data_IF_463073621828
#
_entry.id   IF_463073621828
#
_cell.length_a   1.000
_cell.length_b   1.000
_cell.length_c   1.000
_cell.angle_alpha   90.00
_cell.angle_beta   90.00
_cell.angle_gamma   90.00
#
_symmetry.space_group_name_H-M   'P 1'
#
loop_
_entity.id
_entity.type
_entity.pdbx_description
1 polymer ?
#
# COMPACT_ATOMS: atom_id res chain seq x y z
N UNK A 1 3.18 -3.78 42.30
CA UNK A 1 4.00 -4.80 42.94
C UNK A 1 5.21 -4.33 41.87
N UNK A 2 6.58 -4.67 42.78
CA UNK A 2 7.70 -4.65 41.93
C UNK A 2 8.45 -6.05 41.81
N UNK A 3 9.12 -6.61 41.04
CA UNK A 3 9.71 -8.30 40.77
C UNK A 3 10.78 -7.93 40.68
N UNK A 4 12.36 -8.40 40.01
CA UNK A 4 13.74 -8.60 39.90
C UNK A 4 13.79 -9.25 38.90
N UNK A 5 13.77 -8.74 37.42
CA UNK A 5 13.92 -9.72 36.33
C UNK A 5 14.89 -10.88 36.35
N UNK A 6 14.87 -12.54 36.15
CA UNK A 6 16.09 -13.37 36.70
C UNK A 6 16.41 -13.68 35.21
N UNK A 7 17.78 -13.89 35.30
CA UNK A 7 18.24 -15.00 34.52
C UNK A 7 17.98 -15.55 33.04
N UNK A 8 17.70 -15.12 32.05
CA UNK A 8 16.98 -15.48 30.73
C UNK A 8 15.56 -15.61 30.95
N UNK A 9 15.06 -14.41 31.54
CA UNK A 9 13.38 -14.26 31.78
C UNK A 9 13.31 -13.22 30.75
N UNK A 10 12.15 -13.49 29.75
CA UNK A 10 11.60 -12.31 28.88
C UNK A 10 10.48 -11.43 29.12
N UNK A 11 10.45 -9.93 28.35
CA UNK A 11 9.12 -9.36 29.18
C UNK A 11 7.87 -10.46 28.76
N UNK A 12 8.03 -11.53 27.67
CA UNK A 12 6.35 -12.20 27.13
C UNK A 12 6.72 -13.49 28.23
N UNK A 13 7.28 -13.62 29.05
CA UNK A 13 7.38 -14.70 29.96
C UNK A 13 6.38 -13.98 31.12
N UNK A 14 7.20 -12.61 31.64
CA UNK A 14 6.81 -12.07 32.72
C UNK A 14 5.40 -11.81 32.64
N UNK A 15 4.65 -10.64 31.01
CA UNK A 15 3.66 -10.78 31.11
C UNK A 15 2.49 -12.34 31.42
N UNK A 16 2.94 -12.66 30.86
CA UNK A 16 2.01 -14.06 30.68
C UNK A 16 2.01 -14.38 32.68
N UNK A 17 3.18 -14.32 33.38
CA UNK A 17 3.51 -14.79 34.80
C UNK A 17 1.68 -13.90 35.49
N UNK A 18 2.16 -12.74 35.31
CA UNK A 18 1.65 -11.22 35.54
C UNK A 18 -0.08 -11.55 35.16
N UNK A 19 0.05 -11.73 33.79
CA UNK A 19 -1.76 -11.69 33.08
C UNK A 19 -1.63 -10.03 32.76
N UNK A 20 -1.22 -10.22 32.14
CA UNK A 20 -0.81 -8.68 31.73
C UNK A 20 -0.18 -8.87 29.84
N UNK A 21 0.25 -8.04 29.44
CA UNK A 21 0.73 -8.02 27.71
C UNK A 21 1.88 -7.61 28.19
N UNK A 22 3.06 -7.43 27.35
CA UNK A 22 4.31 -7.45 26.66
C UNK A 22 4.40 -5.36 26.91
N UNK A 23 3.77 -5.04 26.15
CA UNK A 23 3.40 -3.36 25.77
C UNK A 23 2.86 -2.62 26.87
N UNK A 24 1.58 -3.43 27.93
CA UNK A 24 1.71 -2.98 28.89
C UNK A 24 2.70 -3.14 30.25
N UNK A 25 3.54 -3.93 30.23
CA UNK A 25 4.53 -4.14 30.73
C UNK A 25 5.73 -2.93 30.88
N UNK A 26 5.98 -2.72 29.13
CA UNK A 26 7.13 -1.54 28.12
C UNK A 26 6.51 -0.35 29.05
N UNK A 27 5.33 -0.04 28.74
CA UNK A 27 4.60 1.43 28.98
C UNK A 27 4.71 1.57 30.99
N UNK A 28 4.30 0.44 31.23
CA UNK A 28 4.33 0.77 33.04
C UNK A 28 5.81 1.05 33.40
N UNK A 29 6.78 0.61 32.25
CA UNK A 29 8.75 0.67 32.89
C UNK A 29 9.00 1.59 32.05
N UNK A 30 8.43 2.35 31.04
CA UNK A 30 9.22 3.40 29.79
C UNK A 30 10.26 2.41 29.25
N UNK A 31 9.68 0.93 28.85
CA UNK A 31 11.32 0.23 27.91
C UNK A 31 10.42 0.54 26.85
N UNK A 32 11.28 1.20 25.86
CA UNK A 32 11.75 1.36 24.59
C UNK A 32 11.97 -0.14 23.82
N UNK A 33 12.57 -0.97 24.48
CA UNK A 33 13.31 -2.04 23.40
C UNK A 33 12.63 -3.35 24.10
N UNK A 34 12.13 -4.66 23.82
CA UNK A 34 11.43 -5.18 24.81
C UNK A 34 12.58 -6.68 24.33
N UNK A 35 13.45 -6.75 23.48
CA UNK A 35 14.38 -7.67 23.42
C UNK A 35 15.53 -7.20 24.47
N UNK A 36 15.64 -5.78 24.84
CA UNK A 36 17.22 -5.80 25.32
C UNK A 36 16.85 -5.55 27.33
N UNK A 37 16.28 -7.09 28.05
CA UNK A 37 15.89 -6.93 29.47
C UNK A 37 17.34 -7.84 30.19
N UNK A 38 17.67 -6.86 30.45
CA UNK A 38 18.61 -7.48 31.73
C UNK A 38 18.73 -8.06 32.77
N UNK A 39 18.99 -9.12 33.11
CA UNK A 39 18.67 -10.06 34.23
C UNK A 39 19.67 -8.96 35.50
N UNK A 40 18.59 -8.73 36.92
CA UNK A 40 18.45 -8.00 38.15
C UNK A 40 17.66 -6.66 38.13
N UNK A 41 17.44 -6.42 36.68
CA UNK A 41 16.82 -5.16 36.30
C UNK A 41 15.09 -5.35 37.65
N UNK A 42 14.53 -4.28 37.94
CA UNK A 42 13.21 -4.41 39.08
C UNK A 42 12.08 -3.88 37.96
N UNK A 43 11.37 -4.47 37.56
CA UNK A 43 10.11 -4.31 36.82
C UNK A 43 8.94 -4.07 37.39
N UNK A 44 8.30 -2.76 37.43
CA UNK A 44 6.88 -2.91 38.10
C UNK A 44 5.92 -3.97 37.14
N UNK A 45 5.15 -4.35 38.19
CA UNK A 45 3.96 -5.04 37.29
C UNK A 45 2.93 -4.90 38.13
N UNK A 46 1.50 -5.15 37.05
CA UNK A 46 0.00 -4.77 37.72
C UNK A 46 -0.25 -5.79 39.02
N UNK A 47 -0.93 -5.36 39.94
CA UNK A 47 -0.58 -6.03 41.14
C UNK A 47 -2.09 -6.91 41.36
N UNK A 48 -2.47 -8.18 40.87
CA UNK A 48 -3.20 -9.30 40.51
C UNK A 48 -4.29 -8.84 41.89
N UNK A 49 -5.30 -8.40 41.37
CA UNK A 49 -6.71 -8.42 41.98
C UNK A 49 -7.92 -8.09 40.97
N UNK A 50 -8.50 -9.03 40.03
CA UNK A 50 -10.29 -9.39 40.07
C UNK A 50 -10.16 -9.60 39.11
N UNK A 51 -10.82 -10.48 38.51
CA UNK A 51 -11.38 -11.05 37.22
C UNK A 51 -12.18 -10.33 37.00
N UNK A 52 -13.07 -9.20 35.93
CA UNK A 52 -14.16 -9.85 35.80
C UNK A 52 -15.38 -11.08 35.40
N UNK A 53 -16.32 -11.76 35.81
CA UNK A 53 -16.32 -12.75 35.29
C UNK A 53 -18.31 -12.31 34.35
N UNK A 54 -18.52 -12.63 33.60
CA UNK A 54 -19.29 -12.92 32.75
C UNK A 54 -19.94 -11.87 31.65
N UNK A 55 -20.23 -12.92 30.20
CA UNK A 55 -21.26 -13.01 29.91
C UNK A 55 -21.18 -13.81 28.73
N UNK A 56 -21.89 -15.33 29.53
CA UNK A 56 -21.93 -16.30 27.50
C UNK A 56 -22.94 -15.78 27.09
N UNK A 57 -23.05 -15.97 25.73
CA UNK A 57 -24.75 -16.25 25.26
C UNK A 57 -25.65 -15.20 25.21
N UNK A 58 -25.71 -14.51 24.57
CA UNK A 58 -26.87 -13.34 24.04
C UNK A 58 -26.79 -13.35 22.57
N UNK A 59 -27.84 -14.01 21.82
CA UNK A 59 -28.33 -14.03 20.71
C UNK A 59 -29.26 -12.86 20.80
N UNK A 60 -28.97 -11.76 20.08
CA UNK A 60 -29.90 -10.71 19.73
C UNK A 60 -29.20 -10.22 18.27
N UNK A 61 -29.60 -9.53 17.00
CA UNK A 61 -29.12 -8.99 16.34
C UNK A 61 -29.66 -7.41 16.57
N UNK A 62 -28.12 -7.10 16.54
CA UNK A 62 -27.50 -5.61 16.27
C UNK A 62 -26.63 -5.36 15.47
N UNK A 63 -27.68 -4.57 14.50
CA UNK A 63 -26.71 -4.00 13.36
C UNK A 63 -25.63 -3.43 13.67
N UNK A 64 -24.38 -3.84 13.63
CA UNK A 64 -22.99 -3.46 13.87
C UNK A 64 -22.66 -3.13 12.89
N UNK A 65 -21.95 -1.97 12.51
CA UNK A 65 -21.28 -2.07 11.37
C UNK A 65 -20.42 -3.12 10.55
N UNK A 66 -20.88 -3.64 9.55
CA UNK A 66 -20.69 -5.19 9.27
C UNK A 66 -18.85 -5.47 9.10
N UNK A 67 -18.10 -6.33 9.85
CA UNK A 67 -16.64 -6.91 10.03
C UNK A 67 -16.68 -7.20 8.72
N UNK A 68 -15.68 -6.88 8.51
CA UNK A 68 -14.97 -7.88 6.85
C UNK A 68 -14.83 -8.88 6.65
N UNK A 69 -14.62 -9.78 7.85
CA UNK A 69 -14.62 -11.58 8.22
C UNK A 69 -13.81 -11.27 9.68
N UNK A 70 -14.65 -12.80 9.81
CA UNK A 70 -14.28 -13.13 11.32
C UNK A 70 -12.36 -13.58 11.34
N UNK A 71 -12.17 -14.09 13.15
CA UNK A 71 -11.38 -15.28 12.46
C UNK A 71 -11.63 -16.81 12.30
N UNK A 72 -12.74 -17.29 12.52
CA UNK A 72 -13.25 -18.51 12.43
C UNK A 72 -13.36 -17.94 10.29
N UNK A 73 -13.88 -17.54 10.04
CA UNK A 73 -13.85 -17.75 8.84
C UNK A 73 -12.39 -17.32 7.81
N UNK A 74 -11.51 -16.53 8.20
CA UNK A 74 -10.03 -16.47 8.11
C UNK A 74 -9.35 -18.12 8.19
N UNK A 75 -9.64 -18.54 9.37
CA UNK A 75 -9.66 -19.92 9.92
C UNK A 75 -10.17 -21.01 8.34
N UNK A 76 -11.31 -20.60 8.03
CA UNK A 76 -12.23 -21.54 7.52
C UNK A 76 -10.93 -21.44 5.64
N UNK A 77 -10.81 -20.77 5.37
CA UNK A 77 -10.44 -19.99 4.03
C UNK A 77 -8.72 -20.50 4.32
N UNK A 78 -8.22 -20.35 4.96
CA UNK A 78 -7.13 -20.56 5.51
C UNK A 78 -6.42 -22.37 5.61
N UNK A 79 -7.95 -23.05 6.04
CA UNK A 79 -7.65 -24.54 6.48
C UNK A 79 -6.79 -24.61 7.21
N UNK A 80 -6.55 -23.65 8.40
CA UNK A 80 -5.96 -23.87 9.72
C UNK A 80 -6.71 -24.53 11.23
N UNK A 81 -7.36 -25.31 11.12
CA UNK A 81 -8.15 -25.91 12.09
C UNK A 81 -8.07 -25.61 13.43
N UNK A 82 -6.72 -24.99 13.72
CA UNK A 82 -6.24 -24.24 15.12
C UNK A 82 -5.87 -22.95 15.40
N UNK A 83 -6.38 -22.15 15.04
CA UNK A 83 -6.26 -20.67 14.48
C UNK A 83 -5.38 -19.68 15.66
N UNK A 84 -5.63 -20.75 16.77
CA UNK A 84 -4.14 -19.91 17.70
C UNK A 84 -2.55 -20.16 17.53
N UNK A 85 -2.35 -21.71 17.24
CA UNK A 85 -1.25 -21.62 16.78
C UNK A 85 -0.68 -21.01 15.59
N UNK A 86 -1.66 -20.65 14.68
CA UNK A 86 -1.22 -19.58 13.69
C UNK A 86 -1.54 -18.06 13.89
N UNK A 87 -1.84 -17.81 14.79
CA UNK A 87 -1.99 -16.35 15.37
C UNK A 87 -3.18 -15.75 14.49
N UNK A 88 -4.46 -16.23 13.93
CA UNK A 88 -5.47 -15.92 12.78
C UNK A 88 -5.84 -14.62 13.62
N UNK A 89 -5.64 -14.40 14.44
CA UNK A 89 -6.12 -13.43 15.40
C UNK A 89 -5.60 -12.00 15.35
N UNK A 90 -3.96 -12.66 15.31
CA UNK A 90 -3.08 -11.35 14.98
C UNK A 90 -3.04 -10.94 13.56
N UNK A 91 -3.15 -12.07 12.25
CA UNK A 91 -3.49 -11.58 11.05
C UNK A 91 -3.96 -11.18 10.71
N UNK A 92 -5.50 -11.22 11.16
CA UNK A 92 -7.28 -10.32 11.15
C UNK A 92 -6.60 -9.03 11.52
N UNK A 93 -6.20 -9.16 12.76
CA UNK A 93 -6.13 -7.32 13.85
C UNK A 93 -5.01 -6.47 12.85
N UNK A 94 -4.09 -7.04 12.19
CA UNK A 94 -3.55 -6.44 10.97
C UNK A 94 -3.69 -6.32 9.72
N UNK A 95 -4.22 -7.48 8.95
CA UNK A 95 -5.13 -7.35 7.37
C UNK A 95 -6.41 -6.33 7.74
N UNK A 96 -7.36 -6.12 9.01
CA UNK A 96 -8.40 -5.40 8.39
C UNK A 96 -8.54 -3.81 8.42
N UNK A 97 -7.47 -3.34 9.27
CA UNK A 97 -7.24 -1.97 9.61
C UNK A 97 -6.82 -1.43 8.01
N UNK A 98 -5.62 -2.22 7.45
CA UNK A 98 -5.09 -1.79 5.70
C UNK A 98 -6.44 -2.43 5.01
N UNK A 99 -6.99 -3.20 5.20
CA UNK A 99 -7.92 -3.80 3.61
C UNK A 99 -9.15 -2.13 3.96
N UNK A 100 -9.39 -2.12 5.09
CA UNK A 100 -10.14 -0.66 5.14
C UNK A 100 -9.54 0.16 4.48
N UNK A 101 -8.81 0.96 4.73
CA UNK A 101 -7.86 2.05 4.00
C UNK A 101 -7.45 1.90 2.51
N UNK A 102 -7.09 0.70 2.62
CA UNK A 102 -7.36 0.39 0.36
C UNK A 102 -8.56 0.01 -0.21
N UNK A 103 -9.41 0.21 0.87
CA UNK A 103 -11.00 0.32 0.11
C UNK A 103 -10.94 -1.33 -0.45
N UNK A 104 -10.43 -2.30 0.17
CA UNK A 104 -10.82 -3.71 -0.18
C UNK A 104 -11.98 -4.22 1.06
N UNK A 105 -13.16 -3.57 0.25
CA UNK A 105 -14.50 -3.54 1.64
C UNK A 105 -15.65 -4.62 0.62
N UNK A 106 -16.03 -4.91 -0.89
CA UNK A 106 -16.48 -5.63 -1.37
C UNK A 106 -16.24 -7.14 -1.34
N UNK A 107 -17.45 -7.99 -0.82
CA UNK A 107 -17.28 -9.25 -0.52
C UNK A 107 -16.15 -10.12 -1.82
N UNK A 108 -16.57 -9.53 -2.83
CA UNK A 108 -15.61 -10.19 -4.33
C UNK A 108 -14.26 -9.80 -3.92
N UNK A 109 -13.68 -8.74 -3.59
CA UNK A 109 -12.38 -8.02 -3.56
C UNK A 109 -11.73 -8.75 -1.86
N UNK A 110 -12.92 -8.87 -0.82
CA UNK A 110 -12.49 -9.83 0.33
C UNK A 110 -12.13 -11.23 0.24
N UNK A 111 -12.76 -12.08 -0.69
CA UNK A 111 -12.38 -13.37 -0.81
C UNK A 111 -11.13 -13.57 -1.82
N UNK A 112 -11.14 -12.58 -3.17
CA UNK A 112 -10.35 -12.86 -3.55
C UNK A 112 -8.56 -12.42 -3.34
N UNK A 113 -8.51 -11.27 -2.26
CA UNK A 113 -7.68 -11.11 -1.50
C UNK A 113 -7.06 -12.22 -0.92
N UNK A 114 -8.11 -12.50 0.06
CA UNK A 114 -8.25 -13.35 1.45
C UNK A 114 -7.67 -14.97 0.48
N UNK A 115 -8.08 -15.01 -0.84
CA UNK A 115 -7.76 -16.61 -1.32
C UNK A 115 -5.81 -16.76 -2.09
N UNK A 116 -5.90 -14.95 -2.49
CA UNK A 116 -4.42 -15.35 -2.78
C UNK A 116 -3.43 -14.98 -1.62
N UNK A 117 -3.27 -14.38 -0.76
CA UNK A 117 -2.81 -14.37 0.43
C UNK A 117 -2.24 -15.81 1.34
N UNK A 118 -3.93 -16.56 0.93
CA UNK A 118 -3.40 -18.11 1.68
C UNK A 118 -2.39 -18.78 0.64
N UNK A 119 -2.52 -18.31 -1.10
CA UNK A 119 -1.47 -19.13 -1.83
C UNK A 119 -0.34 -18.55 -1.59
N UNK A 120 0.13 -17.54 -1.67
CA UNK A 120 1.27 -16.55 -1.17
C UNK A 120 1.95 -17.28 0.18
N UNK A 121 1.61 -17.61 1.49
CA UNK A 121 1.83 -17.98 2.45
C UNK A 121 1.78 -19.25 3.05
N UNK A 122 1.39 -20.34 2.44
CA UNK A 122 1.18 -21.81 2.83
C UNK A 122 0.39 -21.75 3.37
N UNK A 123 -0.60 -21.18 3.21
CA UNK A 123 -2.03 -20.81 4.06
C UNK A 123 -2.09 -19.79 5.26
N UNK A 124 -1.53 -19.24 5.66
CA UNK A 124 -0.91 -18.10 6.55
C UNK A 124 -0.23 -19.30 7.51
N UNK A 125 0.60 -19.89 7.08
CA UNK A 125 1.47 -20.89 8.11
C UNK A 125 3.10 -20.29 8.22
N UNK A 126 3.34 -19.04 7.16
CA UNK A 126 4.58 -18.70 7.06
C UNK A 126 4.42 -17.25 6.42
N UNK A 127 5.25 -16.26 6.99
CA UNK A 127 4.99 -15.00 5.98
C UNK A 127 6.68 -14.72 5.35
N UNK A 128 7.42 -15.51 5.66
CA UNK A 128 9.15 -16.27 4.26
C UNK A 128 8.91 -17.66 3.63
N UNK A 129 8.98 -16.73 2.81
CA UNK A 129 9.60 -18.15 1.46
C UNK A 129 10.53 -18.99 2.14
N UNK A 130 10.16 -20.48 1.97
CA UNK A 130 10.79 -21.64 2.39
C UNK A 130 12.27 -21.48 1.64
N UNK A 131 13.04 -21.41 2.56
CA UNK A 131 14.69 -21.75 1.83
C UNK A 131 15.53 -21.63 2.92
N UNK A 132 16.79 -21.75 2.53
CA UNK A 132 18.48 -21.22 3.96
C UNK A 132 18.64 -20.21 2.46
N UNK A 133 19.52 -19.44 3.34
CA UNK A 133 20.63 -18.87 2.08
C UNK A 133 21.73 -19.37 1.35
N UNK A 134 21.88 -20.29 1.14
CA UNK A 134 22.65 -21.33 -0.13
C UNK A 134 21.70 -21.61 -1.47
N UNK A 135 20.21 -21.83 -0.81
CA UNK A 135 18.91 -21.73 -1.94
C UNK A 135 18.86 -20.29 -2.56
N UNK A 136 18.97 -19.52 -1.55
CA UNK A 136 18.75 -18.51 -2.26
C UNK A 136 19.14 -17.54 -2.88
N UNK A 137 20.46 -17.89 -2.33
CA UNK A 137 22.12 -17.60 -2.96
C UNK A 137 22.24 -17.92 -4.85
N UNK A 138 22.29 -19.52 -4.65
CA UNK A 138 22.78 -20.03 -5.33
C UNK A 138 21.29 -21.23 -6.04
N UNK A 139 20.13 -20.60 -5.84
CA UNK A 139 19.35 -22.05 -5.96
C UNK A 139 19.71 -23.18 -5.52
N UNK A 140 18.22 -24.19 -6.26
CA UNK A 140 18.89 -25.91 -5.46
C UNK A 140 19.56 -26.39 -6.08
N UNK A 141 20.68 -27.33 -5.26
CA UNK A 141 21.53 -27.86 -6.03
C UNK A 141 21.71 -28.59 -7.35
N UNK A 142 22.82 -27.66 -8.23
CA UNK A 142 22.59 -28.10 -9.46
C UNK A 142 21.66 -27.24 -10.34
N UNK A 143 20.83 -26.47 -9.69
CA UNK A 143 20.58 -25.35 -11.20
C UNK A 143 21.34 -24.12 -11.43
N UNK A 144 21.46 -23.22 -12.03
CA UNK A 144 21.60 -22.62 -13.56
C UNK A 144 20.94 -21.32 -12.45
N UNK A 145 20.61 -21.07 -11.47
CA UNK A 145 20.01 -19.67 -10.60
C UNK A 145 21.00 -19.01 -9.43
N UNK A 146 21.96 -18.34 -10.58
CA UNK A 146 22.92 -16.79 -9.57
C UNK A 146 22.03 -15.83 -9.23
N UNK A 147 21.37 -16.06 -8.20
CA UNK A 147 20.91 -14.47 -7.52
C UNK A 147 22.47 -13.26 -7.39
N UNK A 148 22.59 -12.34 -8.60
CA UNK A 148 23.45 -11.49 -8.69
C UNK A 148 23.63 -10.85 -7.26
N UNK A 149 24.55 -10.66 -6.98
CA UNK A 149 24.75 -9.06 -5.85
C UNK A 149 24.22 -9.70 -4.37
N UNK A 150 23.52 -8.74 -3.22
CA UNK A 150 23.07 -9.41 -2.46
C UNK A 150 21.30 -9.03 -2.75
N UNK A 151 20.71 -10.03 -3.87
CA UNK A 151 19.18 -9.84 -4.20
C UNK A 151 18.96 -11.19 -3.62
N UNK A 152 19.44 -11.82 -3.13
CA UNK A 152 18.95 -12.90 -2.21
C UNK A 152 18.13 -12.67 -0.59
N UNK A 153 18.62 -11.46 -0.63
CA UNK A 153 18.33 -10.90 0.69
C UNK A 153 16.90 -10.22 0.50
N UNK A 154 15.94 -10.50 -0.83
CA UNK A 154 15.26 -9.87 -1.19
C UNK A 154 14.33 -10.79 -1.64
N UNK A 155 14.26 -12.50 -1.25
CA UNK A 155 13.39 -13.14 -1.40
C UNK A 155 11.70 -13.20 -0.91
N UNK A 156 10.65 -14.11 -1.01
CA UNK A 156 9.79 -13.57 -0.53
C UNK A 156 9.50 -13.72 0.66
N UNK A 157 8.55 -12.32 0.96
CA UNK A 157 7.69 -12.50 2.45
C UNK A 157 6.76 -11.35 2.83
N UNK A 158 5.78 -11.24 3.24
CA UNK A 158 4.35 -10.62 4.27
C UNK A 158 3.48 -11.95 3.47
N UNK A 159 2.26 -11.00 3.52
CA UNK A 159 1.15 -11.68 2.78
C UNK A 159 0.88 -12.31 1.68
N UNK A 160 1.87 -11.22 0.87
CA UNK A 160 2.05 -11.20 -0.38
C UNK A 160 3.09 -11.94 -1.21
N UNK A 161 4.04 -12.18 0.24
CA UNK A 161 5.52 -13.04 -0.80
C UNK A 161 6.09 -12.26 -1.61
N UNK A 162 6.01 -10.72 -1.01
CA UNK A 162 6.74 -9.50 -1.95
C UNK A 162 8.44 -10.10 -1.98
N UNK A 163 8.60 -9.86 -3.22
CA UNK A 163 10.22 -10.54 -4.16
C UNK A 163 11.18 -9.81 -4.72
N UNK A 164 12.53 -9.38 -4.82
CA UNK A 164 12.91 -8.56 -5.84
C UNK A 164 13.32 -7.24 -5.08
N UNK A 165 14.28 -6.34 -5.11
CA UNK A 165 14.82 -5.24 -4.29
C UNK A 165 14.12 -4.07 -4.54
N UNK A 166 13.55 -3.97 -5.81
CA UNK A 166 12.79 -2.96 -6.97
C UNK A 166 11.62 -3.04 -5.68
N UNK A 167 10.78 -3.91 -5.85
CA UNK A 167 9.49 -4.25 -5.23
C UNK A 167 10.07 -3.98 -3.52
N UNK A 168 10.67 -4.29 -3.11
CA UNK A 168 10.77 -3.89 -1.25
C UNK A 168 11.16 -2.33 -1.25
N UNK A 169 11.94 -1.95 -1.97
CA UNK A 169 12.14 -0.61 -2.38
C UNK A 169 10.72 0.40 -2.71
N UNK A 170 10.04 0.42 -3.33
CA UNK A 170 9.22 0.93 -4.03
C UNK A 170 7.65 0.52 -2.93
N UNK A 171 7.86 -0.32 -2.31
CA UNK A 171 6.76 -0.81 -1.18
C UNK A 171 7.09 -0.11 0.00
N UNK A 172 8.53 0.48 0.53
CA UNK A 172 8.91 0.88 1.21
C UNK A 172 8.35 2.49 1.67
N UNK A 173 8.69 2.62 0.17
CA UNK A 173 8.57 3.99 -0.07
C UNK A 173 6.64 4.64 0.02
N UNK A 174 6.13 3.89 -0.52
CA UNK A 174 4.97 3.92 -0.73
C UNK A 174 3.80 3.76 0.72
N UNK A 175 4.70 2.90 1.93
CA UNK A 175 4.20 3.01 2.80
C UNK A 175 4.66 3.76 4.02
N UNK A 176 5.38 4.92 3.50
CA UNK A 176 5.94 5.71 4.36
C UNK A 176 6.81 5.09 5.14
N UNK A 177 7.60 4.65 5.30
CA UNK A 177 9.11 3.80 5.60
C UNK A 177 10.53 3.92 5.07
N UNK A 178 10.69 4.56 3.98
CA UNK A 178 11.30 4.86 3.08
C UNK A 178 12.03 3.19 3.08
N UNK A 179 13.57 3.81 2.83
CA UNK A 179 14.46 2.53 2.99
C UNK A 179 14.58 1.14 3.67
N UNK A 180 13.87 1.78 4.86
CA UNK A 180 13.37 0.81 5.96
C UNK A 180 13.69 -0.79 5.37
N UNK A 181 12.63 -0.98 4.73
CA UNK A 181 12.65 -2.55 4.19
C UNK A 181 13.84 -2.81 3.37
N UNK A 182 14.56 -1.68 2.83
CA UNK A 182 15.67 -2.37 1.72
C UNK A 182 16.97 -2.56 2.98
N UNK A 183 16.64 -2.24 3.92
CA UNK A 183 17.13 -2.05 4.96
C UNK A 183 17.53 -3.46 5.81
N UNK A 184 15.98 -3.74 5.84
CA UNK A 184 15.76 -4.89 7.21
C UNK A 184 14.58 -5.21 6.58
N UNK A 185 14.82 -6.18 5.47
CA UNK A 185 14.06 -6.88 5.12
C UNK A 185 13.01 -8.05 5.44
N UNK A 186 13.77 -8.59 6.78
CA UNK A 186 13.14 -9.38 7.73
C UNK A 186 11.94 -9.04 8.32
N UNK A 187 11.73 -7.71 8.06
CA UNK A 187 10.68 -6.63 8.73
C UNK A 187 9.70 -7.42 8.45
N UNK A 188 9.26 -7.73 7.30
CA UNK A 188 8.36 -8.65 6.53
C UNK A 188 7.69 -9.80 6.96
N UNK A 189 8.51 -10.39 7.24
CA UNK A 189 8.51 -11.81 7.95
C UNK A 189 8.14 -11.67 9.31
N UNK A 190 8.03 -11.00 10.37
CA UNK A 190 8.22 -10.54 11.39
C UNK A 190 7.17 -9.51 12.12
N UNK A 191 6.59 -8.61 11.29
CA UNK A 191 5.78 -7.22 11.27
C UNK A 191 4.24 -7.94 10.49
N UNK A 192 3.38 -8.59 11.08
CA UNK A 192 2.40 -8.56 10.72
C UNK A 192 1.59 -7.42 10.18
N UNK A 193 1.97 -5.98 10.62
CA UNK A 193 1.26 -4.76 9.76
C UNK A 193 1.98 -4.29 9.01
N UNK A 194 3.34 -4.41 9.13
CA UNK A 194 4.23 -3.83 7.65
C UNK A 194 4.16 -4.89 6.77
N UNK A 195 3.58 -6.63 6.99
CA UNK A 195 3.31 -7.02 6.18
C UNK A 195 1.72 -6.77 5.03
N UNK A 196 0.52 -6.67 5.92
CA UNK A 196 -0.61 -6.50 5.51
C UNK A 196 -0.51 -5.32 4.74
N UNK A 197 0.38 -3.98 5.38
CA UNK A 197 0.61 -2.82 4.54
C UNK A 197 1.12 -2.53 3.03
N UNK A 198 2.25 -3.25 3.06
CA UNK A 198 3.11 -4.27 1.32
C UNK A 198 1.77 -5.10 0.93
N UNK A 199 0.99 -5.69 1.47
CA UNK A 199 0.23 -6.53 0.53
C UNK A 199 -0.99 -5.82 0.55
N UNK A 200 -1.72 -4.78 0.99
CA UNK A 200 -2.77 -3.89 0.41
C UNK A 200 -1.95 -3.09 -0.57
N UNK A 201 -1.03 -2.27 -0.43
CA UNK A 201 -0.26 -1.81 -1.29
C UNK A 201 -0.07 -2.62 -2.59
N UNK A 202 0.31 -4.09 -2.51
CA UNK A 202 0.51 -4.26 -3.91
C UNK A 202 -0.73 -4.70 -4.40
N UNK A 203 -1.72 -4.80 -3.91
CA UNK A 203 -3.25 -5.26 -4.24
C UNK A 203 -3.74 -3.71 -5.33
N UNK A 204 -3.79 -2.44 -4.43
CA UNK A 204 -4.18 -1.34 -4.68
C UNK A 204 -3.54 -1.07 -5.82
N UNK A 205 -2.08 -1.15 -5.57
CA UNK A 205 -1.30 -0.57 -6.62
C UNK A 205 -1.21 -1.46 -8.05
N UNK A 206 -2.04 -2.36 -8.29
CA UNK A 206 -2.00 -3.24 -9.67
C UNK A 206 -3.63 -3.39 -9.87
N UNK A 207 -4.43 -2.72 -9.47
CA UNK A 207 -6.18 -2.45 -9.60
C UNK A 207 -6.59 -4.09 -9.62
N UNK A 208 -6.00 -4.57 -8.59
CA UNK A 208 -7.12 -5.95 -8.41
C UNK A 208 -7.94 -6.29 -8.35
N UNK A 209 -8.60 -4.87 -7.01
CA UNK A 209 -9.95 -5.28 -6.70
C UNK A 209 -10.52 -5.03 -8.02
N UNK A 210 -10.95 -4.15 -8.94
CA UNK A 210 -11.38 -4.09 -10.17
C UNK A 210 -11.66 -5.41 -10.73
N UNK A 211 -10.55 -6.09 -10.52
CA UNK A 211 -10.75 -7.84 -11.18
C UNK A 211 -11.45 -8.36 -10.43
N UNK A 212 -11.29 -8.86 -8.96
CA UNK A 212 -11.86 -8.79 -8.35
C UNK A 212 -13.59 -8.78 -7.94
N UNK A 213 -14.05 -7.92 -8.49
CA UNK A 213 -15.37 -7.06 -9.01
C UNK A 213 -16.27 -7.75 -10.09
N UNK A 214 -15.21 -7.78 -10.97
CA UNK A 214 -15.68 -8.42 -12.62
C UNK A 214 -15.53 -10.10 -12.05
N UNK A 215 -14.94 -9.98 -11.14
CA UNK A 215 -15.53 -11.68 -11.03
C UNK A 215 -14.12 -13.01 -12.09
N UNK A 216 -13.15 -11.38 -12.04
CA UNK A 216 -11.83 -12.05 -13.19
C UNK A 216 -11.10 -12.37 -12.12
N UNK A 217 -10.90 -13.73 -11.70
CA UNK A 217 -10.17 -14.17 -10.72
C UNK A 217 -8.76 -14.48 -10.70
N UNK A 218 -8.27 -14.66 -12.48
CA UNK A 218 -7.28 -15.27 -13.14
C UNK A 218 -6.64 -14.02 -13.32
N UNK A 219 -7.34 -12.76 -13.70
CA UNK A 219 -6.67 -11.68 -13.53
C UNK A 219 -5.45 -11.31 -12.39
N UNK A 220 -6.58 -11.41 -11.16
CA UNK A 220 -5.78 -11.01 -10.04
C UNK A 220 -4.81 -11.70 -9.65
N UNK A 221 -4.80 -13.33 -9.93
CA UNK A 221 -3.79 -14.02 -9.44
C UNK A 221 -2.45 -13.79 -10.70
N UNK A 222 -2.98 -13.53 -11.78
CA UNK A 222 -1.61 -12.62 -12.50
C UNK A 222 -1.29 -11.37 -12.39
N UNK A 223 -1.29 -10.34 -11.74
CA UNK A 223 -1.20 -9.25 -11.11
C UNK A 223 -0.45 -9.71 -10.26
N UNK A 224 -0.55 -10.45 -9.37
CA UNK A 224 -0.24 -10.91 -8.33
C UNK A 224 1.05 -12.04 -8.08
N UNK A 225 1.25 -12.74 -9.09
CA UNK A 225 2.77 -13.70 -8.90
C UNK A 225 3.20 -13.28 -10.47
N UNK A 226 2.88 -12.30 -11.72
CA UNK A 226 3.40 -11.79 -12.62
C UNK A 226 3.69 -10.69 -12.73
N UNK A 227 2.97 -9.66 -11.97
CA UNK A 227 2.93 -8.05 -11.97
C UNK A 227 2.42 -7.52 -13.35
N UNK A 228 1.48 -8.57 -14.01
CA UNK A 228 0.79 -7.75 -15.20
C UNK A 228 -0.14 -8.58 -15.83
N UNK A 229 -0.88 -8.69 -16.42
CA UNK A 229 -1.89 -9.32 -17.47
C UNK A 229 -1.56 -9.97 -18.27
N UNK A 230 -0.74 -9.62 -19.00
CA UNK A 230 -0.22 -10.09 -20.51
C UNK A 230 0.31 -11.15 -20.05
N UNK A 231 0.02 -12.28 -20.52
CA UNK A 231 0.87 -13.81 -20.16
C UNK A 231 2.88 -14.15 -20.57
N UNK A 232 3.07 -14.08 -19.45
CA UNK A 232 4.92 -14.09 -19.35
C UNK A 232 5.01 -15.83 -18.99
N UNK A 233 3.82 -16.84 -18.98
CA UNK A 233 4.28 -17.95 -18.52
C UNK A 233 3.46 -18.10 -17.67
N UNK A 234 2.78 -19.55 -17.28
CA UNK A 234 1.87 -20.11 -16.36
C UNK A 234 1.78 -18.92 -14.83
N UNK A 235 0.51 -19.02 -14.51
CA UNK A 235 0.45 -18.97 -13.19
C UNK A 235 1.01 -19.84 -12.20
N UNK A 236 1.94 -19.42 -11.00
CA UNK A 236 2.36 -20.38 -10.09
C UNK A 236 1.38 -20.91 -9.37
N UNK A 237 1.53 -21.84 -9.04
CA UNK A 237 0.03 -22.50 -8.25
C UNK A 237 -1.03 -22.44 -8.56
N UNK A 238 -1.35 -22.15 -9.85
CA UNK A 238 -3.26 -22.58 -10.71
C UNK A 238 -3.95 -23.37 -10.52
N UNK A 239 -3.15 -24.46 -10.04
CA UNK A 239 -4.29 -25.46 -9.94
C UNK A 239 -5.12 -25.65 -8.80
N UNK A 240 -4.49 -24.60 -7.46
CA UNK A 240 -4.81 -24.66 -6.26
C UNK A 240 -5.31 -23.05 -6.08
N UNK A 241 -5.29 -22.15 -6.84
CA UNK A 241 -5.45 -21.01 -6.59
C UNK A 241 -7.20 -20.45 -6.75
N UNK A 242 -8.10 -21.27 -7.62
CA UNK A 242 -9.48 -21.78 -8.16
C UNK A 242 -10.06 -21.89 -7.31
N UNK A 243 -9.63 -23.35 -5.98
CA UNK A 243 -9.76 -23.70 -4.92
C UNK A 243 -10.18 -23.09 -4.00
N UNK A 244 -9.17 -22.19 -3.36
CA UNK A 244 -8.89 -21.04 -2.73
C UNK A 244 -9.95 -20.14 -2.57
N UNK A 245 -10.20 -19.29 -4.10
CA UNK A 245 -10.89 -18.56 -4.17
C UNK A 245 -12.68 -18.81 -3.85
N UNK A 246 -12.80 -20.36 -4.20
CA UNK A 246 -14.05 -21.13 -4.07
C UNK A 246 -14.27 -20.84 -2.90
N UNK A 247 -13.63 -21.20 -2.03
CA UNK A 247 -13.87 -21.58 -0.77
C UNK A 247 -13.85 -20.47 0.42
N UNK A 248 -13.00 -18.88 -0.41
CA UNK A 248 -13.15 -17.88 0.28
C UNK A 248 -14.48 -17.36 -0.15
N UNK A 249 -15.00 -17.28 -1.28
CA UNK A 249 -16.34 -16.90 -2.09
C UNK A 249 -17.91 -17.86 -0.87
N UNK A 250 -17.48 -19.14 -0.44
CA UNK A 250 -18.30 -19.81 -0.14
C UNK A 250 -18.44 -19.32 1.36
N UNK A 251 -17.14 -18.91 2.23
CA UNK A 251 -17.41 -18.16 3.70
C UNK A 251 -17.96 -16.63 3.53
N UNK A 252 -17.28 -16.00 2.98
CA UNK A 252 -17.32 -14.22 2.84
C UNK A 252 -18.97 -14.34 2.12
N UNK A 253 -19.00 -15.32 1.41
CA UNK A 253 -19.96 -14.47 0.64
C UNK A 253 -19.33 -13.97 -1.42
N UNK A 254 -20.82 -13.50 -1.90
CA UNK A 254 -20.24 -12.51 -2.94
C UNK A 254 -21.26 -11.17 -3.18
N UNK A 255 -20.62 -10.40 -3.48
CA UNK A 255 -21.29 -8.98 -3.83
C UNK A 255 -20.22 -7.71 -4.06
N UNK A 256 -20.43 -6.76 -4.80
CA UNK A 256 -19.71 -5.60 -5.43
C UNK A 256 -20.11 -4.12 -4.18
N UNK A 257 -21.05 -4.80 -2.97
CA UNK A 257 -21.72 -3.47 -2.28
C UNK A 257 -20.78 -3.87 -1.10
N UNK A 258 -20.15 -2.45 -0.62
CA UNK A 258 -19.15 -2.46 0.26
C UNK A 258 -19.79 -2.77 1.46
N UNK A 259 -19.29 -3.46 2.48
CA UNK A 259 -19.51 -4.32 3.76
C UNK A 259 -19.08 -3.01 4.46
N UNK A 260 -18.13 -1.96 4.08
CA UNK A 260 -18.32 -0.28 5.50
C UNK A 260 -19.47 0.24 4.97
N UNK A 261 -20.24 1.25 5.86
CA UNK A 261 -20.63 2.37 5.56
C UNK A 261 -19.79 3.15 4.72
N UNK A 262 -19.99 3.22 3.37
CA UNK A 262 -19.16 4.13 2.69
C UNK A 262 -18.29 4.69 3.76
N UNK A 263 -16.90 5.43 3.22
CA UNK A 263 -16.44 5.86 4.39
C UNK A 263 -17.06 6.75 4.82
N UNK A 264 -17.51 7.32 6.28
CA UNK A 264 -18.34 8.65 6.32
C UNK A 264 -17.57 9.78 5.70
N UNK A 265 -18.05 10.20 4.70
CA UNK A 265 -17.60 11.85 4.06
C UNK A 265 -17.12 12.52 5.47
N UNK A 266 -16.01 12.34 6.00
CA UNK A 266 -15.61 12.50 7.27
C UNK A 266 -16.27 13.48 7.61
N UNK A 267 -17.25 12.89 9.09
CA UNK A 267 -17.62 14.28 9.87
C UNK A 267 -16.91 15.30 9.95
N UNK A 268 -17.93 16.68 9.86
CA UNK A 268 -17.28 18.21 9.26
C UNK A 268 -16.26 18.52 10.43
N UNK A 269 -14.84 18.74 10.07
CA UNK A 269 -14.51 19.84 11.02
C UNK A 269 -14.23 20.60 10.05
N UNK A 270 -14.76 21.95 10.68
CA UNK A 270 -14.47 23.47 9.86
C UNK A 270 -13.69 23.48 9.52
N UNK A 271 -13.87 23.56 7.64
CA UNK A 271 -13.25 24.36 6.59
C UNK A 271 -12.22 23.28 6.01
N UNK A 272 -13.46 22.03 5.68
CA UNK A 272 -13.68 21.76 4.20
C UNK A 272 -12.21 21.32 3.51
N UNK A 273 -10.99 20.87 3.88
CA UNK A 273 -10.28 20.20 3.42
C UNK A 273 -9.81 19.09 3.85
N UNK A 274 -10.26 17.31 3.12
CA UNK A 274 -9.77 16.29 3.59
C UNK A 274 -8.30 16.75 2.87
N UNK A 275 -7.11 15.62 4.24
CA UNK A 275 -6.27 15.49 4.00
C UNK A 275 -5.39 15.42 2.43
N UNK A 276 -4.88 16.76 1.61
CA UNK A 276 -4.15 16.43 0.68
C UNK A 276 -3.22 15.82 -0.13
N UNK A 277 -2.93 14.81 1.05
CA UNK A 277 -1.50 14.11 1.10
C UNK A 277 -2.32 12.71 0.98
N UNK A 278 -3.32 12.17 1.10
CA UNK A 278 -4.25 10.54 0.87
C UNK A 278 -4.36 10.80 -0.83
N UNK A 279 -3.19 10.66 -1.39
CA UNK A 279 -2.84 10.72 -2.81
C UNK A 279 -3.37 8.86 -2.93
N UNK A 280 -4.75 8.70 -3.60
CA UNK A 280 -5.31 7.60 -4.00
C UNK A 280 -4.27 6.46 -4.71
N UNK A 281 -3.65 5.75 -4.73
CA UNK A 281 -2.50 4.77 -4.89
C UNK A 281 -3.82 4.17 -6.77
N UNK A 282 -3.64 5.11 -7.19
CA UNK A 282 -4.32 4.36 -8.83
C UNK A 282 -3.38 3.95 -9.71
N UNK A 283 -3.06 3.17 -9.73
CA UNK A 283 -2.29 2.21 -10.38
C UNK A 283 -3.23 0.99 -11.62
N UNK A 284 -3.78 1.98 -11.81
CA UNK A 284 -4.02 1.31 -13.43
C UNK A 284 -3.71 0.89 -14.13
N UNK A 285 -3.17 0.10 -14.96
CA UNK A 285 -1.95 -0.17 -16.07
C UNK A 285 -2.67 0.42 -17.34
N UNK A 286 -1.84 0.63 -17.86
CA UNK A 286 -1.87 1.61 -19.66
C UNK A 286 -2.85 0.82 -20.36
N UNK A 287 -4.10 1.19 -20.89
CA UNK A 287 -4.76 0.22 -21.49
C UNK A 287 -4.21 0.74 -23.19
N UNK A 288 -4.17 -0.36 -24.07
CA UNK A 288 -4.29 -0.82 -25.52
C UNK A 288 -4.94 0.84 -26.02
N UNK A 289 -5.82 0.24 -25.92
CA UNK A 289 -7.46 1.27 -26.45
C UNK A 289 -8.27 1.82 -25.22
N UNK A 290 -8.46 2.80 -25.46
CA UNK A 290 -9.60 3.54 -24.83
C UNK A 290 -9.73 5.04 -24.67
N UNK A 291 -10.24 5.92 -23.65
CA UNK A 291 -10.21 7.29 -22.97
C UNK A 291 -8.78 7.64 -22.84
N UNK A 292 -8.64 9.11 -22.95
CA UNK A 292 -6.34 9.33 -22.72
C UNK A 292 -6.42 8.65 -21.86
N UNK A 293 -7.40 8.68 -20.31
CA UNK A 293 -6.90 8.55 -19.31
C UNK A 293 -6.84 6.98 -19.16
N UNK A 294 -7.50 6.37 -19.71
CA UNK A 294 -7.36 4.63 -19.98
C UNK A 294 -5.91 4.62 -20.54
N UNK A 295 -5.55 4.57 -21.60
CA UNK A 295 -4.17 4.57 -22.04
C UNK A 295 -3.18 5.57 -20.96
N UNK A 296 -3.05 6.19 -20.63
CA UNK A 296 -2.45 7.19 -20.19
C UNK A 296 -3.45 7.31 -17.95
N UNK A 297 -3.43 6.58 -17.54
CA UNK A 297 -3.52 6.16 -15.91
C UNK A 297 -2.91 7.36 -15.32
N UNK A 298 -3.55 7.69 -14.26
CA UNK A 298 -3.12 9.01 -13.27
C UNK A 298 -2.51 7.84 -12.26
N UNK A 299 -0.84 8.79 -11.59
CA UNK A 299 -0.10 8.22 -10.94
C UNK A 299 0.10 9.09 -9.54
N UNK A 300 0.83 9.25 -8.75
CA UNK A 300 1.25 10.21 -8.28
C UNK A 300 2.43 9.90 -7.63
N UNK A 301 3.74 9.03 -8.38
CA UNK A 301 4.66 9.36 -8.11
C UNK A 301 6.00 10.15 -8.78
N UNK A 302 6.92 10.97 -8.41
CA UNK A 302 8.25 11.78 -9.01
C UNK A 302 9.40 11.52 -8.33
N UNK A 303 10.02 11.82 -9.15
CA UNK A 303 11.51 12.16 -8.50
C UNK A 303 11.52 13.38 -7.56
N UNK A 304 11.93 12.77 -6.49
CA UNK A 304 12.20 13.29 -5.14
C UNK A 304 11.72 15.00 -5.00
N UNK A 305 12.54 15.57 -5.75
CA UNK A 305 12.09 17.03 -5.96
C UNK A 305 11.19 17.69 -6.38
N UNK A 306 11.02 17.13 -7.51
CA UNK A 306 9.41 17.43 -8.37
C UNK A 306 8.51 16.96 -7.40
N UNK A 307 8.12 15.58 -6.87
CA UNK A 307 7.16 15.81 -5.51
C UNK A 307 7.42 16.95 -4.51
N UNK A 308 8.50 16.88 -3.78
CA UNK A 308 8.84 17.97 -3.32
C UNK A 308 7.82 19.48 -3.83
N UNK A 309 8.31 20.05 -4.59
CA UNK A 309 7.55 21.06 -5.62
C UNK A 309 6.19 21.09 -5.65
N UNK A 310 5.70 19.62 -6.07
CA UNK A 310 4.75 18.94 -6.43
C UNK A 310 3.45 19.39 -5.27
N UNK A 311 3.83 19.00 -4.00
CA UNK A 311 3.19 19.20 -2.60
C UNK A 311 3.30 20.48 -2.47
N UNK A 312 4.13 21.53 -2.80
CA UNK A 312 4.71 22.92 -2.34
C UNK A 312 3.28 23.93 -2.83
N UNK A 313 2.75 23.46 -4.08
CA UNK A 313 1.51 23.78 -5.41
C UNK A 313 0.63 23.64 -4.38
N UNK A 314 0.35 22.09 -4.13
CA UNK A 314 -0.87 21.65 -3.71
C UNK A 314 -0.90 22.35 -1.89
N UNK A 315 -0.20 22.72 -1.16
CA UNK A 315 -0.02 23.17 0.22
C UNK A 315 -0.53 24.70 0.19
N UNK A 316 0.02 25.16 -1.05
CA UNK A 316 -0.12 26.71 -0.94
C UNK A 316 -1.24 27.61 -1.52
N UNK A 317 -1.73 26.52 -2.92
CA UNK A 317 -3.05 26.74 -3.49
C UNK A 317 -3.87 25.84 -3.17
N UNK A 318 -5.12 26.70 -3.76
CA UNK A 318 -6.30 25.29 -4.00
C UNK A 318 -6.56 25.21 -5.41
N UNK A 319 -5.05 24.02 -5.51
CA UNK A 319 -5.33 23.06 -6.86
C UNK A 319 -4.98 21.79 -6.45
N UNK A 320 -5.32 20.79 -7.43
CA UNK A 320 -4.88 19.70 -7.55
C UNK A 320 -3.83 19.35 -8.45
N UNK A 321 -2.26 18.35 -8.30
CA UNK A 321 -1.22 18.22 -8.88
C UNK A 321 -1.36 16.66 -9.25
N UNK A 322 -0.98 16.35 -10.73
CA UNK A 322 -1.40 15.01 -11.12
C UNK A 322 -0.02 14.33 -11.89
N UNK A 323 0.78 13.65 -12.41
CA UNK A 323 1.32 12.66 -13.64
C UNK A 323 0.60 11.85 -14.00
N UNK A 324 0.86 10.70 -15.04
CA UNK A 324 0.35 9.56 -15.63
C UNK A 324 1.65 9.10 -16.22
N UNK A 325 1.54 7.68 -16.61
CA UNK A 325 2.44 7.00 -17.01
C UNK A 325 2.41 7.25 -18.80
N UNK A 326 4.17 7.80 -18.92
CA UNK A 326 4.71 8.36 -19.69
C UNK A 326 4.11 9.67 -20.06
N UNK A 327 4.41 10.74 -19.42
CA UNK A 327 3.39 11.93 -19.04
C UNK A 327 4.88 13.18 -19.74
N UNK A 328 4.54 13.96 -21.03
CA UNK A 328 3.61 13.60 -21.93
C UNK A 328 3.83 12.32 -22.68
N UNK A 329 2.68 11.96 -23.24
CA UNK A 329 2.72 10.45 -24.12
C UNK A 329 3.71 10.63 -25.42
N UNK A 330 4.65 9.69 -25.25
CA UNK A 330 5.73 9.44 -26.00
C UNK A 330 6.82 10.10 -25.70
N UNK A 331 6.87 11.00 -24.71
CA UNK A 331 8.60 11.53 -24.34
C UNK A 331 8.91 10.61 -23.30
N UNK A 332 8.50 9.98 -22.89
CA UNK A 332 9.45 9.01 -21.37
C UNK A 332 9.17 10.02 -20.14
N UNK A 333 8.58 11.42 -19.98
CA UNK A 333 8.78 12.06 -18.88
C UNK A 333 8.03 11.73 -17.76
N UNK A 334 8.28 10.64 -17.37
CA UNK A 334 7.71 9.60 -16.11
C UNK A 334 7.51 10.49 -14.89
N UNK A 335 8.76 10.89 -14.22
CA UNK A 335 8.98 10.87 -13.12
C UNK A 335 9.15 12.72 -12.84
N UNK A 336 9.41 13.53 -13.70
CA UNK A 336 9.81 14.91 -13.97
C UNK A 336 8.76 15.79 -14.52
N UNK A 337 7.72 14.94 -14.92
CA UNK A 337 6.25 16.03 -15.19
C UNK A 337 5.40 15.42 -14.22
N UNK A 338 4.60 16.89 -14.29
CA UNK A 338 2.66 16.65 -13.78
C UNK A 338 2.31 17.85 -14.46
N UNK A 339 0.62 17.82 -14.00
CA UNK A 339 -0.40 18.78 -14.64
C UNK A 339 -0.58 19.34 -13.29
N UNK A 340 -1.11 20.43 -13.12
CA UNK A 340 -1.60 21.38 -12.51
C UNK A 340 -3.33 21.96 -12.90
N UNK A 341 -4.24 21.48 -12.00
CA UNK A 341 -5.68 21.61 -12.07
C UNK A 341 -6.16 22.13 -10.65
N UNK A 342 -7.69 22.57 -11.50
CA UNK A 342 -8.40 22.85 -10.31
C UNK A 342 -8.20 22.23 -9.32
N UNK A 343 -9.06 22.59 -7.94
CA UNK A 343 -9.87 22.57 -6.98
C UNK A 343 -10.46 20.58 -6.80
N UNK A 344 -10.94 20.82 -8.00
CA UNK A 344 -11.54 19.38 -7.80
C UNK A 344 -10.63 18.45 -8.75
N UNK A 345 -9.77 18.16 -8.51
CA UNK A 345 -8.86 17.30 -9.60
C UNK A 345 -8.18 16.97 -11.05
N UNK A 346 -7.91 16.30 -11.79
CA UNK A 346 -8.10 16.03 -13.06
C UNK A 346 -9.03 16.33 -14.23
N UNK A 347 -8.70 17.05 -14.85
CA UNK A 347 -9.79 17.54 -15.84
C UNK A 347 -10.72 18.41 -15.01
N UNK A 348 -10.81 18.85 -13.83
CA UNK A 348 -11.48 20.14 -13.29
C UNK A 348 -10.60 21.15 -13.74
N UNK A 349 -11.09 22.58 -14.25
CA UNK A 349 -10.37 23.41 -15.18
C UNK A 349 -9.61 24.63 -13.99
N UNK A 350 -8.35 24.67 -14.65
CA UNK A 350 -7.62 25.47 -13.31
C UNK A 350 -8.20 26.83 -13.54
N UNK A 351 -8.69 27.67 -12.85
CA UNK A 351 -9.08 29.31 -13.23
C UNK A 351 -8.04 30.27 -13.78
N UNK A 352 -8.47 30.95 -14.41
CA UNK A 352 -6.96 31.43 -15.24
C UNK A 352 -6.66 32.35 -14.67
N UNK A 353 -6.53 33.41 -13.07
CA UNK A 353 -6.46 34.21 -11.96
C UNK A 353 -5.44 33.27 -10.91
N UNK A 354 -5.54 32.28 -10.87
CA UNK A 354 -5.19 31.37 -9.88
C UNK A 354 -3.78 30.78 -10.88
N UNK A 355 -4.19 29.88 -12.34
CA UNK A 355 -3.05 29.56 -13.31
C UNK A 355 -2.15 30.75 -13.74
N UNK A 356 -2.92 32.03 -13.54
CA UNK A 356 -1.55 32.49 -14.12
C UNK A 356 -0.26 32.79 -11.98
N UNK A 357 -1.42 32.63 -11.51
CA UNK A 357 -0.49 32.83 -10.08
C UNK A 357 0.38 31.69 -9.87
N UNK A 358 0.02 30.68 -10.18
CA UNK A 358 1.27 29.37 -10.37
C UNK A 358 1.87 29.44 -11.06
N UNK A 359 1.68 29.97 -12.07
CA UNK A 359 2.88 29.80 -13.39
C UNK A 359 3.77 30.54 -13.18
N UNK A 360 3.40 32.02 -12.54
CA UNK A 360 4.54 33.06 -12.04
C UNK A 360 5.23 32.03 -10.88
N UNK A 361 4.84 31.70 -10.02
CA UNK A 361 5.95 30.73 -9.17
C UNK A 361 6.82 29.86 -9.60
N UNK A 362 5.86 28.92 -10.83
CA UNK A 362 6.59 27.90 -11.13
C UNK A 362 7.74 28.53 -11.73
N UNK A 363 8.31 30.10 -12.10
CA UNK A 363 9.28 30.40 -12.72
C UNK A 363 9.90 31.10 -12.05
N UNK A 364 9.68 31.80 -10.85
CA UNK A 364 10.24 32.41 -9.87
C UNK A 364 10.65 32.19 -8.77
N UNK A 365 10.33 31.42 -8.20
CA UNK A 365 10.53 30.95 -6.76
C UNK A 365 11.95 29.87 -6.44
N UNK A 366 12.57 30.15 -5.69
CA UNK A 366 13.91 29.56 -4.95
C UNK A 366 13.52 27.98 -4.74
N UNK A 367 14.55 27.11 -5.12
CA UNK A 367 14.09 25.70 -4.76
C UNK A 367 13.58 24.62 -5.48
N UNK A 368 12.88 25.59 -6.69
CA UNK A 368 11.98 24.94 -7.41
C UNK A 368 13.35 23.82 -8.57
N UNK A 369 12.69 22.79 -9.01
CA UNK A 369 13.64 22.02 -10.27
C UNK A 369 14.06 23.01 -11.14
N UNK A 370 14.88 22.80 -11.84
CA UNK A 370 15.21 23.66 -13.25
C UNK A 370 13.74 23.08 -14.32
N UNK A 371 13.19 24.37 -15.34
CA UNK A 371 12.08 23.33 -16.01
C UNK A 371 12.64 23.35 -17.08
N UNK A 372 12.63 22.30 -18.19
CA UNK A 372 12.67 21.97 -19.08
C UNK A 372 11.71 22.68 -20.39
N UNK A 373 10.68 22.44 -19.81
CA UNK A 373 9.45 23.19 -20.69
C UNK A 373 7.92 22.99 -19.54
N UNK A 374 7.47 24.21 -20.43
CA UNK A 374 5.90 24.25 -19.56
C UNK A 374 4.73 24.57 -20.63
N UNK A 375 3.89 24.17 -20.70
CA UNK A 375 2.44 24.58 -21.60
C UNK A 375 1.42 25.15 -20.68
N UNK A 376 1.03 26.77 -21.36
CA UNK A 376 -0.01 27.29 -20.02
C UNK A 376 -0.68 27.51 -21.33
N UNK A 377 -2.26 28.03 -21.03
CA UNK A 377 -3.38 28.79 -22.11
C UNK A 377 -2.66 28.76 -23.69
N UNK A 378 -2.07 27.84 -24.09
CA UNK A 378 -2.38 26.99 -25.12
C UNK A 378 -0.66 28.27 -25.87
N UNK A 379 -0.02 28.28 -24.95
CA UNK A 379 1.57 28.88 -25.33
C UNK A 379 2.27 27.66 -24.40
N UNK A 380 3.58 27.94 -25.28
CA UNK A 380 4.96 26.82 -24.45
C UNK A 380 5.50 27.56 -24.94
N UNK A 381 6.59 27.68 -23.19
CA UNK A 381 7.99 27.77 -22.86
C UNK A 381 8.83 27.01 -22.69
N UNK A 382 9.83 26.81 -23.92
CA UNK A 382 10.86 26.22 -23.19
C UNK A 382 12.32 26.84 -23.05
N UNK A 383 13.55 25.89 -21.85
CA UNK A 383 14.78 26.13 -21.53
C UNK A 383 15.06 26.96 -23.10
N UNK A 384 15.03 25.96 -24.08
CA UNK A 384 16.03 26.39 -25.32
C UNK A 384 15.71 28.09 -25.21
N UNK A 385 14.63 28.09 -25.71
CA UNK A 385 13.66 29.62 -25.97
C UNK A 385 13.87 30.35 -25.68
N UNK A 386 13.41 30.22 -23.71
CA UNK A 386 13.41 31.51 -23.43
C UNK A 386 12.20 31.93 -23.71
N UNK A 387 11.49 32.19 -24.29
CA UNK A 387 10.30 32.80 -24.78
C UNK A 387 9.10 32.05 -25.04
N UNK A 388 7.73 32.70 -24.32
CA UNK A 388 6.96 31.82 -24.84
C UNK A 388 6.40 31.78 -26.28
N UNK A 389 5.82 30.84 -27.33
CA UNK A 389 5.25 30.51 -28.23
C UNK A 389 3.78 29.75 -28.14
N UNK A 390 3.20 30.72 -29.80
CA UNK A 390 1.97 29.38 -29.63
C UNK A 390 1.88 28.03 -29.64
N UNK A 391 1.02 27.16 -28.90
CA UNK A 391 1.30 25.57 -29.41
C UNK A 391 0.06 25.32 -29.33
N UNK A 392 0.15 24.57 -30.31
CA UNK A 392 -0.85 24.25 -31.28
C UNK A 392 -2.20 24.41 -31.81
N UNK A 393 -2.34 24.22 -33.01
CA UNK A 393 -3.81 23.98 -33.56
C UNK A 393 -4.77 22.91 -33.81
N UNK A 394 -4.37 21.51 -33.02
CA UNK A 394 -5.18 20.65 -33.71
C UNK A 394 -6.08 20.31 -32.44
N UNK A 395 -7.27 19.33 -32.71
CA UNK A 395 -8.05 19.19 -31.39
C UNK A 395 -7.47 18.08 -30.70
N UNK A 396 -6.23 17.63 -31.07
CA UNK A 396 -5.52 17.03 -29.48
C UNK A 396 -4.71 17.83 -28.69
N UNK A 397 -4.37 19.43 -28.58
CA UNK A 397 -4.08 19.73 -28.07
C UNK A 397 -4.63 20.36 -26.47
N UNK A 398 -5.42 20.07 -25.82
CA UNK A 398 -5.55 20.62 -24.56
C UNK A 398 -5.14 20.97 -23.90
N UNK A 399 -4.68 22.09 -23.28
CA UNK A 399 -4.37 23.05 -22.66
C UNK A 399 -4.41 24.29 -22.15
N UNK A 400 -6.07 24.73 -22.37
CA UNK A 400 -6.25 26.02 -21.80
C UNK A 400 -6.90 26.14 -20.38
N UNK A 401 -6.65 24.93 -19.56
CA UNK A 401 -7.28 24.57 -18.47
C UNK A 401 -6.67 23.92 -17.41
N UNK A 402 -5.48 23.70 -17.95
CA UNK A 402 -4.62 23.63 -16.76
C UNK A 402 -2.90 23.99 -17.11
N UNK A 403 -2.21 23.50 -16.24
CA UNK A 403 -0.76 23.67 -16.42
C UNK A 403 -0.12 22.74 -16.73
N UNK A 404 0.54 22.08 -17.83
CA UNK A 404 1.69 21.07 -17.86
C UNK A 404 2.85 21.93 -17.73
N UNK A 405 3.99 21.29 -16.93
CA UNK A 405 5.00 21.32 -16.32
C UNK A 405 6.07 20.14 -16.42
N UNK A 406 7.10 20.26 -16.99
CA UNK A 406 7.98 19.19 -16.95
C UNK A 406 9.92 19.71 -16.94
N UNK A 407 10.36 19.38 -15.92
CA UNK A 407 11.40 19.58 -15.37
C UNK A 407 12.78 18.88 -15.97
N UNK A 408 13.94 19.46 -16.14
CA UNK A 408 15.04 18.84 -16.67
C UNK A 408 15.30 17.64 -15.79
N UNK A 409 15.74 16.22 -16.68
CA UNK A 409 16.48 15.56 -15.81
C UNK A 409 18.48 15.69 -15.30
N UNK A 410 18.06 15.70 -14.60
CA UNK A 410 19.32 15.69 -13.21
C UNK A 410 20.16 14.90 -14.02
#
# INVERSE_FOLDING_TARGET
>A
MRITVQAGETLGAIAQRFGTTVGELQQLNDILDADHLSAGHRLKVPERGAARPGQEAASNGGAGAAELFTVDQLAEISQNPDPAAFDLAGDRAALIPEMKKGGIVTKNQIAAFLANICQETDWLKTLEEYGNEQYFRFGPPGGDGVYLLDEWRYHGRGYIMLTWSDNYRAAGKAIGVGDRLVNEPDLLANDKELAARTAVWYWTSRDCGRYADQGNFEAVCSLINRGEIVPKGPINHWAQRPEAYQRARSVIGTGTTPLTEPAAEAAGTENGKADRWSWPVVNVPPRASGSYQDRHPTRYTWRPDVEEWARHLVDTYDCWVNTYVDHPEGFGRTLDSFDVWGPKGRNDPLDGTLGDTICDLLFNDEGKPDIDWIIYKKKWWTRASGVWRPFGENPFTWHNDHIHVTYLDD
#
